data_IF_341265561911
#
_entry.id   IF_341265561911
#
_cell.length_a   1.000
_cell.length_b   1.000
_cell.length_c   1.000
_cell.angle_alpha   90.00
_cell.angle_beta   90.00
_cell.angle_gamma   90.00
#
_symmetry.space_group_name_H-M   'P 1'
#
loop_
_entity.id
_entity.type
_entity.pdbx_description
1 polymer ?
#
# COMPACT_ATOMS: atom_id res chain seq x y z
N UNK A 1 -6.03 -2.32 44.37
CA UNK A 1 -4.81 -2.21 43.38
C UNK A 1 -5.29 -2.25 41.87
N UNK A 2 -6.40 -3.56 41.56
CA UNK A 2 -6.91 -3.68 40.58
C UNK A 2 -7.71 -2.66 39.55
N UNK A 3 -8.20 -1.35 40.06
CA UNK A 3 -8.82 -0.31 39.59
C UNK A 3 -7.50 0.31 39.07
N UNK A 4 -6.62 0.76 39.96
CA UNK A 4 -5.55 1.38 39.14
C UNK A 4 -4.92 0.78 37.74
N UNK A 5 -4.76 -0.74 38.26
CA UNK A 5 -3.87 -2.00 36.86
C UNK A 5 -5.46 -1.27 35.68
N UNK A 6 -6.24 -1.38 35.70
CA UNK A 6 -7.73 -1.08 34.61
C UNK A 6 -7.59 0.63 34.49
N UNK A 7 -7.17 1.46 34.69
CA UNK A 7 -7.19 2.77 34.21
C UNK A 7 -5.71 2.68 33.05
N UNK A 8 -4.59 2.28 34.01
CA UNK A 8 -3.57 2.40 33.20
C UNK A 8 -3.03 1.84 31.72
N UNK A 9 -4.08 0.42 31.84
CA UNK A 9 -3.98 -0.10 30.38
C UNK A 9 -4.78 0.25 29.54
N UNK A 10 -6.05 0.95 30.18
CA UNK A 10 -6.71 1.95 29.05
C UNK A 10 -6.25 3.02 28.47
N UNK A 11 -5.22 3.75 29.27
CA UNK A 11 -4.57 4.65 29.14
C UNK A 11 -3.52 4.55 27.97
N UNK A 12 -2.69 3.46 27.88
CA UNK A 12 -2.11 2.88 27.04
C UNK A 12 -2.80 2.40 26.02
N UNK A 13 -3.49 1.77 25.95
CA UNK A 13 -4.41 1.60 24.37
C UNK A 13 -5.03 2.87 23.83
N UNK A 14 -5.10 3.96 24.54
CA UNK A 14 -5.38 5.53 24.21
C UNK A 14 -4.52 6.05 23.48
N UNK A 15 -2.98 5.64 23.73
CA UNK A 15 -1.81 6.59 23.59
C UNK A 15 -1.44 5.40 22.32
N UNK A 16 -1.48 4.02 22.04
CA UNK A 16 -1.38 3.87 21.00
C UNK A 16 -1.95 3.71 20.04
N UNK A 17 -3.22 4.21 20.31
CA UNK A 17 -4.56 4.47 19.06
C UNK A 17 -3.89 5.92 18.56
N UNK A 18 -3.91 6.73 19.59
CA UNK A 18 -3.07 7.98 18.68
C UNK A 18 -1.88 8.03 18.27
N UNK A 19 -0.71 6.76 19.05
CA UNK A 19 0.41 7.03 18.01
C UNK A 19 0.50 6.24 16.36
N UNK A 20 -0.89 5.27 16.39
CA UNK A 20 -0.95 4.72 15.17
C UNK A 20 -1.70 5.19 14.29
N UNK A 21 -2.64 7.11 14.40
CA UNK A 21 -3.33 7.55 13.93
C UNK A 21 -2.13 8.79 13.51
N UNK A 22 -0.88 8.36 13.91
CA UNK A 22 0.25 10.08 13.19
C UNK A 22 0.49 9.93 11.86
N UNK A 23 -0.28 10.72 11.13
CA UNK A 23 0.33 11.01 10.02
C UNK A 23 1.89 12.10 9.86
N UNK A 24 2.49 12.23 8.70
CA UNK A 24 3.51 12.72 8.89
C UNK A 24 3.58 13.26 7.40
N UNK A 25 4.17 14.10 6.77
CA UNK A 25 4.69 14.64 5.42
C UNK A 25 5.76 14.50 5.23
N UNK A 26 6.70 14.14 5.43
CA UNK A 26 8.08 14.16 5.76
C UNK A 26 8.90 13.65 4.88
N UNK A 27 8.40 12.76 4.06
CA UNK A 27 8.74 11.59 3.24
C UNK A 27 8.81 11.84 1.78
N UNK A 28 9.99 11.72 0.59
CA UNK A 28 9.66 12.30 -0.51
C UNK A 28 9.76 10.98 -1.33
N UNK A 29 10.03 11.13 -2.12
CA UNK A 29 9.67 9.75 -3.21
C UNK A 29 11.43 10.27 -3.96
N UNK A 30 12.03 8.94 -4.92
CA UNK A 30 13.33 9.59 -5.10
C UNK A 30 13.31 10.20 -6.30
N UNK A 31 14.79 10.87 -6.90
CA UNK A 31 14.53 12.09 -7.98
C UNK A 31 14.18 11.16 -9.26
N UNK A 32 14.63 9.98 -9.45
CA UNK A 32 14.22 9.45 -10.65
C UNK A 32 12.93 8.72 -10.84
N UNK A 33 12.09 9.15 -9.72
CA UNK A 33 10.62 8.44 -9.87
C UNK A 33 9.96 9.60 -11.50
N UNK A 34 9.58 8.39 -12.23
CA UNK A 34 8.58 9.38 -13.39
C UNK A 34 6.99 8.61 -13.12
N UNK A 35 6.60 9.26 -14.10
CA UNK A 35 5.40 9.14 -14.88
C UNK A 35 3.86 9.13 -13.80
N UNK A 36 3.15 8.47 -13.33
CA UNK A 36 2.25 8.57 -12.69
C UNK A 36 2.32 8.89 -11.29
N UNK A 37 3.71 9.22 -10.93
CA UNK A 37 4.11 9.56 -9.45
C UNK A 37 4.75 10.38 -8.95
N UNK A 38 5.62 11.25 -9.76
CA UNK A 38 6.42 12.60 -10.38
C UNK A 38 5.63 13.62 -8.88
N UNK A 39 4.00 13.51 -8.80
CA UNK A 39 3.33 14.58 -8.65
C UNK A 39 2.68 14.04 -7.13
N UNK A 40 2.75 12.60 -6.69
CA UNK A 40 2.26 11.68 -5.52
C UNK A 40 3.21 12.67 -4.22
N UNK A 41 2.41 13.27 -3.21
CA UNK A 41 2.65 13.46 -1.84
C UNK A 41 2.77 11.90 -0.81
N UNK A 42 3.88 12.06 -0.18
CA UNK A 42 3.96 10.71 0.50
C UNK A 42 3.71 11.48 1.94
N UNK A 43 2.61 10.18 2.52
CA UNK A 43 1.93 10.39 3.84
C UNK A 43 3.13 9.21 4.67
N UNK A 44 3.96 9.40 5.44
CA UNK A 44 4.13 8.32 6.70
C UNK A 44 3.28 8.59 7.74
N UNK A 45 3.16 6.85 8.05
CA UNK A 45 1.95 6.73 8.67
C UNK A 45 2.62 5.40 9.69
N UNK A 46 2.22 5.93 11.01
CA UNK A 46 2.71 4.72 11.98
C UNK A 46 1.90 3.79 12.40
N UNK A 47 2.33 2.90 11.48
CA UNK A 47 1.43 1.73 12.21
C UNK A 47 1.74 0.74 13.24
N UNK A 48 -0.01 0.57 13.71
CA UNK A 48 0.85 -0.98 14.38
C UNK A 48 0.34 -2.52 13.95
N UNK A 49 -0.25 -2.33 12.87
CA UNK A 49 -0.07 -3.20 11.56
C UNK A 49 0.73 -3.11 10.04
N UNK A 50 1.54 -2.64 9.91
CA UNK A 50 2.27 -2.02 8.76
C UNK A 50 2.00 -3.11 7.21
N UNK A 51 1.67 -4.54 7.76
CA UNK A 51 1.63 -5.11 6.93
C UNK A 51 0.26 -4.92 6.45
N UNK A 52 -0.60 -4.86 7.03
CA UNK A 52 -1.91 -4.88 6.35
C UNK A 52 -2.34 -3.32 5.71
N UNK A 53 -1.44 -2.08 6.58
CA UNK A 53 -1.72 -1.02 5.72
C UNK A 53 -0.92 -0.41 4.66
N UNK A 54 0.46 -1.08 4.29
CA UNK A 54 0.38 -1.64 3.22
C UNK A 54 0.21 -2.25 2.09
N UNK A 55 -0.59 -3.03 2.39
CA UNK A 55 -1.48 -3.90 1.58
C UNK A 55 -2.76 -2.87 1.00
N UNK A 56 -3.19 -2.85 2.10
CA UNK A 56 -4.09 -1.12 1.41
C UNK A 56 -3.76 -0.42 0.73
N UNK A 57 -2.47 0.17 0.92
CA UNK A 57 -2.07 1.52 0.09
C UNK A 57 -1.80 1.13 -1.06
N UNK A 58 -0.99 -0.29 -1.22
CA UNK A 58 -0.61 -0.49 -2.45
C UNK A 58 -2.22 -0.65 -3.47
N UNK A 59 -3.19 -1.55 -2.88
CA UNK A 59 -4.11 -1.71 -3.91
C UNK A 59 -5.01 -0.04 -4.11
N UNK A 60 -5.22 1.13 -2.77
CA UNK A 60 -5.87 2.11 -3.29
C UNK A 60 -5.22 3.00 -4.34
N UNK A 61 -3.68 2.77 -4.70
CA UNK A 61 -2.67 3.43 -5.22
C UNK A 61 -2.88 2.84 -6.72
N UNK A 62 -3.22 1.30 -6.77
CA UNK A 62 -3.17 0.62 -7.72
C UNK A 62 -4.73 1.29 -8.70
N UNK A 63 -5.56 1.35 -7.82
CA UNK A 63 -6.77 1.74 -8.11
C UNK A 63 -7.16 2.77 -8.50
N UNK A 64 -6.51 3.73 -7.85
CA UNK A 64 -6.66 5.43 -8.18
C UNK A 64 -5.79 5.69 -9.20
N UNK A 65 -4.67 5.40 -9.58
CA UNK A 65 -3.69 5.73 -10.65
C UNK A 65 -4.45 5.24 -11.91
N UNK A 66 -5.15 3.71 -11.70
CA UNK A 66 -5.42 2.82 -12.78
C UNK A 66 -4.47 2.12 -13.16
N UNK A 67 -3.19 1.40 -12.29
CA UNK A 67 -2.11 1.20 -12.86
C UNK A 67 -2.18 -0.65 -13.41
N UNK A 68 -1.90 -0.52 -14.58
CA UNK A 68 -2.27 -2.08 -15.52
C UNK A 68 -1.57 -2.62 -16.57
N UNK A 69 -0.16 -1.93 -16.19
CA UNK A 69 0.79 -2.58 -16.82
C UNK A 69 2.23 -2.71 -15.98
N UNK A 70 2.89 -3.77 -16.57
CA UNK A 70 4.10 -4.23 -16.12
C UNK A 70 4.72 -2.49 -15.16
N UNK A 71 5.21 -1.51 -16.43
CA UNK A 71 6.13 -0.73 -15.75
C UNK A 71 5.83 -0.05 -14.72
N UNK A 72 4.49 0.45 -15.01
CA UNK A 72 3.51 1.23 -13.79
C UNK A 72 3.46 0.65 -12.24
N UNK A 73 3.52 -0.94 -12.31
CA UNK A 73 3.67 -1.71 -11.34
C UNK A 73 5.00 -1.93 -10.54
N UNK A 74 6.13 -1.54 -11.45
CA UNK A 74 7.69 -1.24 -10.54
C UNK A 74 7.63 -0.56 -10.49
N UNK A 75 7.64 0.86 -11.16
CA UNK A 75 8.04 2.21 -10.16
C UNK A 75 6.75 2.16 -9.18
N UNK A 76 5.75 1.92 -8.73
CA UNK A 76 4.89 1.57 -7.50
C UNK A 76 5.68 0.85 -6.53
N UNK A 77 6.29 -0.45 -7.24
CA UNK A 77 6.76 -1.22 -6.11
C UNK A 77 8.17 -0.66 -5.27
N UNK A 78 9.23 0.08 -6.41
CA UNK A 78 10.24 0.87 -6.50
C UNK A 78 10.09 1.92 -5.12
N UNK A 79 8.65 2.83 -5.94
CA UNK A 79 8.39 4.01 -4.48
C UNK A 79 8.10 3.46 -3.64
N UNK A 80 7.48 2.02 -2.96
CA UNK A 80 7.38 1.33 -1.44
C UNK A 80 8.66 1.09 -0.73
N UNK A 81 9.70 0.55 -1.89
CA UNK A 81 10.78 -0.01 -1.39
C UNK A 81 11.66 1.31 -0.92
N UNK A 82 11.76 2.29 -1.57
CA UNK A 82 12.59 3.40 -1.02
C UNK A 82 11.74 3.86 0.32
N UNK A 83 10.72 4.27 0.30
CA UNK A 83 9.72 4.45 1.83
C UNK A 83 10.22 4.14 2.48
N UNK A 84 9.72 2.82 2.87
CA UNK A 84 9.97 1.42 3.75
C UNK A 84 11.23 0.91 3.70
N UNK A 85 11.02 0.67 5.29
CA UNK A 85 12.37 -0.55 5.70
C UNK A 85 12.85 -1.52 5.10
N UNK A 86 13.59 -2.09 4.88
CA UNK A 86 13.95 -3.43 4.48
C UNK A 86 13.46 -4.80 4.66
N UNK A 87 13.14 -4.42 6.50
CA UNK A 87 12.08 -5.63 7.18
C UNK A 87 10.71 -5.88 6.29
N UNK A 88 10.16 -4.77 5.55
CA UNK A 88 8.93 -4.90 4.66
C UNK A 88 9.01 -5.75 3.20
N UNK A 89 10.12 -5.37 3.16
CA UNK A 89 10.74 -5.25 1.42
C UNK A 89 10.17 -6.51 0.85
N UNK A 90 10.03 -7.94 1.42
CA UNK A 90 9.57 -9.28 0.78
C UNK A 90 8.13 -9.16 0.38
N UNK A 91 7.40 -8.41 2.01
CA UNK A 91 6.07 -8.13 1.62
C UNK A 91 5.75 -7.65 0.82
N UNK A 92 6.13 -6.22 0.29
CA UNK A 92 6.12 -5.47 -1.06
C UNK A 92 5.59 -5.91 -1.99
N UNK A 93 7.03 -6.53 -2.46
CA UNK A 93 7.07 -7.39 -3.81
C UNK A 93 6.10 -8.79 -3.61
N UNK A 94 5.84 -9.59 -2.07
CA UNK A 94 4.88 -10.47 -2.49
C UNK A 94 3.23 -9.68 -2.82
N UNK A 95 3.00 -8.59 -2.36
CA UNK A 95 1.64 -7.98 -2.48
C UNK A 95 1.32 -7.19 -4.13
N UNK A 96 2.78 -6.93 -4.93
CA UNK A 96 2.54 -6.57 -6.06
C UNK A 96 2.62 -7.60 -6.58
N UNK A 97 3.75 -8.65 -6.61
CA UNK A 97 3.00 -9.73 -7.50
C UNK A 97 2.27 -10.48 -7.61
N UNK A 98 1.59 -10.51 -6.48
CA UNK A 98 -0.07 -11.49 -6.26
C UNK A 98 -1.07 -10.06 -7.18
N UNK A 99 -0.98 -8.89 -7.24
CA UNK A 99 -1.80 -8.16 -7.66
C UNK A 99 -1.53 -8.33 -9.48
N UNK A 100 -0.38 -8.41 -9.85
CA UNK A 100 0.03 -8.51 -11.23
C UNK A 100 -0.92 -9.98 -12.33
N UNK A 101 -0.57 -10.94 -10.90
CA UNK A 101 -0.64 -12.49 -11.27
C UNK A 101 -2.35 -12.21 -11.31
N UNK A 102 -3.27 -11.70 -10.27
CA UNK A 102 -4.48 -11.45 -10.57
C UNK A 102 -5.15 -10.70 -12.48
N UNK A 103 -4.36 -10.08 -12.91
CA UNK A 103 -4.69 -9.30 -13.76
C UNK A 103 -4.09 -10.74 -15.11
N UNK A 104 -3.47 -10.93 -14.78
CA UNK A 104 -2.65 -12.40 -16.00
C UNK A 104 -3.91 -12.83 -16.04
N UNK A 105 -4.72 -13.86 -14.72
CA UNK A 105 -5.36 -14.35 -14.90
C UNK A 105 -6.67 -14.31 -14.67
N UNK A 106 -7.38 -13.10 -15.26
CA UNK A 106 -8.43 -12.90 -15.73
C UNK A 106 -8.45 -13.20 -16.71
N UNK A 107 -9.63 -14.13 -17.33
CA UNK A 107 -9.89 -15.05 -18.59
C UNK A 107 -10.08 -14.09 -19.39
N UNK A 108 -9.23 -13.62 -20.87
CA UNK A 108 -9.68 -13.05 -21.66
C UNK A 108 -10.89 -13.71 -21.89
N UNK A 109 -12.32 -12.75 -21.57
CA UNK A 109 -13.07 -13.17 -21.48
C UNK A 109 -13.49 -13.27 -23.37
N UNK A 110 -13.40 -14.85 -23.75
CA UNK A 110 -13.91 -14.76 -25.30
C UNK A 110 -14.90 -13.30 -25.87
N UNK A 111 -14.07 -11.96 -26.22
CA UNK A 111 -15.49 -11.09 -27.31
C UNK A 111 -16.20 -11.74 -27.64
N UNK A 112 -18.17 -11.51 -26.80
CA UNK A 112 -18.74 -12.25 -27.41
C UNK A 112 -19.27 -12.01 -28.88
N UNK A 113 -19.05 -12.92 -29.47
CA UNK A 113 -19.11 -12.49 -31.24
C UNK A 113 -20.60 -11.73 -31.54
N UNK A 114 -20.31 -10.51 -31.60
CA UNK A 114 -21.63 -10.16 -31.78
C UNK A 114 -21.65 -10.26 -33.02
N UNK A 115 -22.61 -11.40 -33.46
CA UNK A 115 -23.48 -12.14 -34.49
C UNK A 115 -22.29 -12.91 -35.48
N UNK A 116 -22.91 -13.98 -36.16
CA UNK A 116 -23.50 -14.46 -37.30
C UNK A 116 -24.30 -15.49 -37.64
N UNK A 117 -25.54 -14.87 -38.34
CA UNK A 117 -26.46 -15.38 -38.34
C UNK A 117 -27.67 -16.16 -37.61
#
# INVERSE_FOLDING_TARGET
MEKVRNEAEKKNLQRRKRKSSRISFSASLPEDVCGAFEDCICAVKYSTDPFSDIRESIIQVIQNLGIQDWNQMEELIYCYIALNSSEVHTFILLVGAAHLAQQVTQPILPFYCSRIL
#
